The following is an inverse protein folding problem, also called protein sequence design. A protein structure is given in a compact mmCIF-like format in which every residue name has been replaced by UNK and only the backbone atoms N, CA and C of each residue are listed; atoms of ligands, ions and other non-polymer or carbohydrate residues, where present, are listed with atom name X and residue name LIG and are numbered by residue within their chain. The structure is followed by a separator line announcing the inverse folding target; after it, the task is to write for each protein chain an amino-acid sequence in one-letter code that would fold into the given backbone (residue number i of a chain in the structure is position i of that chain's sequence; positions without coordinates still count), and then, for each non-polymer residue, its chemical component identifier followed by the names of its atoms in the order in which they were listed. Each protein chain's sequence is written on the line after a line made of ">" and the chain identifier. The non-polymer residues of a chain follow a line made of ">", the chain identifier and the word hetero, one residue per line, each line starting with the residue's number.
data_IF_875480737664
#
_entry.id   IF_875480737664
#
_cell.length_a   1.000
_cell.length_b   1.000
_cell.length_c   1.000
_cell.angle_alpha   90.00
_cell.angle_beta   90.00
_cell.angle_gamma   90.00
#
_symmetry.space_group_name_H-M   'P 1'
#
loop_
_entity.id
_entity.type
_entity.pdbx_description
1 polymer ?
#
# COMPACT_ATOMS: atom_id res chain seq x y z
N UNK A 1 -33.70 -22.60 -11.95
CA UNK A 1 -32.84 -21.30 -12.33
C UNK A 1 -32.47 -20.25 -11.30
N UNK A 2 -33.55 -19.92 -10.34
CA UNK A 2 -33.21 -18.56 -9.55
C UNK A 2 -32.43 -19.34 -8.12
N UNK A 3 -32.92 -20.90 -8.00
CA UNK A 3 -32.20 -21.46 -6.58
C UNK A 3 -30.69 -21.77 -6.91
N UNK A 4 -30.24 -22.07 -8.40
CA UNK A 4 -29.10 -22.31 -8.45
C UNK A 4 -28.34 -21.09 -8.99
N UNK A 5 -28.77 -19.69 -9.01
CA UNK A 5 -27.81 -18.22 -9.01
C UNK A 5 -27.51 -18.22 -7.23
N UNK A 6 -28.83 -18.19 -6.54
CA UNK A 6 -28.73 -17.95 -4.74
C UNK A 6 -27.83 -19.10 -4.01
N UNK A 7 -27.35 -20.27 -4.59
CA UNK A 7 -26.25 -20.80 -4.09
C UNK A 7 -25.20 -20.29 -4.45
N UNK A 8 -25.13 -19.58 -5.88
CA UNK A 8 -23.83 -19.43 -6.20
C UNK A 8 -23.43 -18.18 -5.24
N UNK A 9 -24.31 -17.18 -5.12
CA UNK A 9 -24.20 -15.73 -4.53
C UNK A 9 -24.02 -16.63 -2.88
N UNK A 10 -24.83 -17.14 -2.60
CA UNK A 10 -24.10 -17.61 -1.26
C UNK A 10 -22.74 -18.51 -1.12
N UNK A 11 -22.18 -19.07 -1.96
CA UNK A 11 -21.18 -19.48 -2.03
C UNK A 11 -20.04 -18.37 -1.75
N UNK A 12 -19.74 -16.90 -3.15
CA UNK A 12 -19.10 -16.12 -3.02
C UNK A 12 -19.34 -16.02 -1.98
N UNK A 13 -20.44 -15.27 -1.23
CA UNK A 13 -20.74 -15.00 0.23
C UNK A 13 -19.45 -15.09 1.63
N UNK A 14 -20.17 -16.70 1.73
CA UNK A 14 -19.08 -17.60 2.44
C UNK A 14 -17.62 -17.22 2.22
N UNK A 15 -17.54 -17.48 1.13
CA UNK A 15 -16.02 -17.09 0.17
C UNK A 15 -15.43 -15.67 1.30
N UNK A 16 -16.10 -14.96 0.72
CA UNK A 16 -15.93 -12.91 0.72
C UNK A 16 -15.74 -13.13 2.68
N UNK A 17 -16.71 -13.91 3.60
CA UNK A 17 -16.80 -14.04 4.73
C UNK A 17 -15.38 -14.60 5.62
N UNK A 18 -15.23 -15.43 4.74
CA UNK A 18 -13.88 -16.39 5.29
C UNK A 18 -12.55 -15.65 5.09
N UNK A 19 -12.16 -14.79 3.63
CA UNK A 19 -11.61 -13.77 3.67
C UNK A 19 -11.25 -12.74 4.60
N UNK A 20 -12.62 -12.27 4.55
CA UNK A 20 -12.31 -11.00 5.37
C UNK A 20 -12.07 -11.78 7.24
N UNK A 21 -12.56 -12.72 7.46
CA UNK A 21 -12.43 -13.15 8.70
C UNK A 21 -10.70 -13.57 9.37
N UNK A 22 -9.90 -14.24 7.86
CA UNK A 22 -8.90 -14.11 8.04
C UNK A 22 -7.93 -12.84 8.42
N UNK A 23 -8.42 -11.90 7.69
CA UNK A 23 -7.50 -10.65 7.72
C UNK A 23 -8.14 -10.25 9.59
N UNK A 24 -9.22 -10.32 10.00
CA UNK A 24 -9.44 -9.84 10.78
C UNK A 24 -9.06 -10.59 12.34
N UNK A 25 -8.43 -12.13 12.07
CA UNK A 25 -7.66 -12.95 12.63
C UNK A 25 -6.29 -12.59 12.98
N UNK A 26 -6.14 -12.06 11.40
CA UNK A 26 -4.54 -11.64 11.24
C UNK A 26 -4.41 -10.42 12.02
N UNK A 27 -4.92 -9.43 12.30
CA UNK A 27 -4.62 -8.42 12.63
C UNK A 27 -4.44 -8.34 14.30
N UNK A 28 -4.75 -9.95 14.64
CA UNK A 28 -4.73 -9.72 16.17
C UNK A 28 -3.42 -10.51 16.19
N UNK A 29 -2.82 -11.06 14.74
CA UNK A 29 -1.30 -11.82 15.52
C UNK A 29 0.06 -11.22 14.97
N UNK A 30 -0.38 -10.17 15.29
CA UNK A 30 0.34 -9.17 15.13
C UNK A 30 1.32 -8.95 16.36
N UNK A 31 3.08 -9.75 16.37
CA UNK A 31 4.11 -9.36 18.09
C UNK A 31 4.26 -7.91 18.30
N UNK A 32 4.04 -7.22 19.40
CA UNK A 32 4.28 -6.13 20.15
C UNK A 32 5.95 -6.17 20.49
N UNK A 33 6.65 -7.31 20.18
CA UNK A 33 7.86 -7.10 20.53
C UNK A 33 8.81 -6.58 19.98
N UNK A 34 9.31 -5.48 20.61
CA UNK A 34 10.38 -4.90 20.34
C UNK A 34 12.03 -5.29 20.53
N UNK A 35 12.46 -5.26 19.23
CA UNK A 35 13.87 -6.00 19.95
C UNK A 35 14.42 -4.98 20.19
N UNK A 36 15.82 -5.58 20.92
CA UNK A 36 16.82 -4.34 20.95
C UNK A 36 17.55 -3.83 20.05
N UNK A 37 17.54 -2.40 19.87
CA UNK A 37 18.16 -1.82 18.28
C UNK A 37 19.44 -2.58 17.51
N UNK A 38 18.63 -2.55 16.22
CA UNK A 38 19.61 -2.92 15.60
C UNK A 38 21.05 -2.15 15.71
N UNK A 39 22.31 -2.67 15.25
CA UNK A 39 23.54 -2.25 15.31
C UNK A 39 23.97 -1.54 13.85
N UNK A 40 22.88 -1.82 13.03
CA UNK A 40 23.36 -1.90 11.52
C UNK A 40 23.12 -0.53 10.68
N UNK A 41 23.74 -0.24 9.58
CA UNK A 41 23.57 1.34 9.38
C UNK A 41 22.53 1.36 8.38
N UNK A 42 21.49 2.05 8.38
CA UNK A 42 19.93 2.47 7.53
C UNK A 42 20.33 3.35 6.36
N UNK A 43 19.57 2.61 5.42
CA UNK A 43 19.83 3.80 4.33
C UNK A 43 17.78 3.98 3.93
N UNK A 44 17.80 5.43 4.12
CA UNK A 44 16.13 6.05 3.93
C UNK A 44 16.08 5.95 2.95
N UNK A 45 15.51 5.84 1.40
CA UNK A 45 15.62 5.90 -0.05
C UNK A 45 14.34 6.91 -0.27
N UNK A 46 14.11 7.89 -0.68
CA UNK A 46 13.00 8.93 -0.66
C UNK A 46 13.31 9.26 -2.64
N UNK A 47 12.90 8.36 -3.33
CA UNK A 47 12.72 8.70 -4.95
C UNK A 47 11.71 10.03 -5.04
N UNK A 48 11.85 11.21 -5.90
CA UNK A 48 10.84 12.33 -6.16
C UNK A 48 11.02 12.69 -7.65
N UNK A 49 9.48 13.11 -7.76
CA UNK A 49 9.45 13.71 -9.41
C UNK A 49 8.22 14.83 -8.93
N UNK A 50 8.71 15.49 -9.74
CA UNK A 50 7.84 16.54 -9.45
C UNK A 50 6.74 16.94 -7.99
N UNK A 51 7.34 16.93 -7.01
CA UNK A 51 6.90 17.37 -5.44
C UNK A 51 7.20 18.29 -4.72
N UNK A 52 7.23 19.94 -5.75
CA UNK A 52 7.43 21.08 -5.78
C UNK A 52 6.59 21.49 -3.71
N UNK A 53 5.74 21.35 -3.65
CA UNK A 53 4.27 21.87 -3.17
C UNK A 53 4.86 21.09 -1.85
N UNK A 54 5.17 19.40 -1.97
CA UNK A 54 5.29 18.81 -0.26
C UNK A 54 6.57 18.45 0.23
N UNK A 55 7.40 18.49 -0.86
CA UNK A 55 8.60 18.04 -0.64
C UNK A 55 9.47 18.74 0.28
N UNK A 56 9.75 19.87 0.97
CA UNK A 56 9.90 20.06 2.42
C UNK A 56 9.19 20.07 3.39
N UNK A 57 8.20 19.50 3.71
CA UNK A 57 7.80 19.04 4.53
C UNK A 57 7.97 17.72 4.85
N UNK A 58 8.02 17.15 3.98
CA UNK A 58 8.95 15.47 4.11
C UNK A 58 10.08 15.53 4.31
N UNK A 59 11.26 17.00 3.67
CA UNK A 59 12.75 16.85 4.65
C UNK A 59 12.17 17.35 6.26
N UNK A 60 11.51 18.45 6.17
CA UNK A 60 11.43 18.63 7.82
C UNK A 60 11.19 17.48 8.71
N UNK A 61 9.98 16.41 8.28
CA UNK A 61 9.77 15.40 8.93
C UNK A 61 10.62 14.50 9.16
N UNK A 62 11.84 14.34 8.00
CA UNK A 62 12.92 13.42 8.29
C UNK A 62 14.18 14.29 8.96
N UNK A 63 13.94 15.46 9.14
CA UNK A 63 15.26 15.87 9.73
C UNK A 63 14.79 15.73 10.72
N UNK A 64 13.43 15.59 11.44
CA UNK A 64 12.96 15.56 13.26
C UNK A 64 12.90 14.42 13.64
N UNK A 65 13.36 12.96 12.71
CA UNK A 65 13.73 11.83 13.29
C UNK A 65 14.46 11.39 14.67
N UNK A 66 13.80 10.63 15.33
CA UNK A 66 14.62 10.74 16.82
C UNK A 66 15.91 9.84 16.89
N UNK A 67 15.73 9.06 15.83
CA UNK A 67 16.88 8.08 15.70
C UNK A 67 18.04 8.71 15.53
N UNK A 68 19.41 7.73 15.85
CA UNK A 68 20.14 8.88 16.09
C UNK A 68 20.95 8.90 14.42
N UNK A 69 21.28 10.13 14.37
CA UNK A 69 21.62 10.66 12.47
C UNK A 69 22.78 10.04 12.43
N UNK A 70 24.09 9.69 13.11
CA UNK A 70 25.16 9.04 13.04
C UNK A 70 24.61 7.41 12.42
N UNK A 71 24.22 6.98 12.59
CA UNK A 71 23.28 5.46 12.33
C UNK A 71 22.62 5.39 11.31
N UNK A 72 21.96 6.76 10.50
CA UNK A 72 21.32 6.52 9.24
C UNK A 72 21.26 7.16 8.04
N UNK A 73 21.33 7.36 6.84
CA UNK A 73 21.50 8.14 5.85
C UNK A 73 19.82 8.12 4.83
N UNK A 74 19.96 9.25 4.58
CA UNK A 74 19.24 9.77 3.75
C UNK A 74 19.69 10.16 2.39
N UNK A 75 18.49 9.17 1.23
CA UNK A 75 19.08 9.79 0.02
C UNK A 75 17.71 10.11 -0.29
N UNK A 76 17.45 11.54 -1.20
CA UNK A 76 16.85 12.10 -1.85
C UNK A 76 16.90 11.34 -3.24
N UNK A 77 16.12 11.07 -3.84
CA UNK A 77 16.91 10.50 -5.65
C UNK A 77 15.73 11.17 -6.52
N UNK A 78 16.25 12.37 -7.27
CA UNK A 78 15.62 13.03 -8.06
C UNK A 78 15.58 12.43 -9.15
N UNK A 79 14.62 11.79 -9.93
CA UNK A 79 13.79 10.87 -11.08
C UNK A 79 13.56 11.98 -12.38
N UNK A 80 14.23 13.11 -12.64
CA UNK A 80 14.37 13.58 -13.34
C UNK A 80 13.26 14.84 -13.56
N UNK A 81 13.11 15.57 -12.15
CA UNK A 81 12.18 16.49 -12.14
C UNK A 81 12.15 17.92 -12.86
N UNK A 82 11.20 18.02 -13.78
CA UNK A 82 10.50 19.60 -14.55
C UNK A 82 10.44 20.65 -13.47
N UNK A 83 9.71 20.62 -12.47
CA UNK A 83 9.80 21.37 -11.28
C UNK A 83 10.89 21.98 -10.91
N UNK A 84 10.26 22.99 -9.53
CA UNK A 84 11.54 23.67 -8.77
C UNK A 84 11.90 22.40 -7.29
N UNK A 85 11.02 21.18 -7.38
CA UNK A 85 11.31 19.91 -6.46
C UNK A 85 12.65 19.94 -6.11
N UNK A 86 13.91 19.65 -7.02
CA UNK A 86 15.12 19.42 -6.95
C UNK A 86 15.69 20.53 -6.01
N UNK A 87 15.46 22.23 -7.13
CA UNK A 87 16.02 23.43 -6.89
C UNK A 87 15.87 23.71 -5.09
N UNK A 88 14.50 23.20 -4.65
CA UNK A 88 13.75 23.69 -3.51
C UNK A 88 15.01 22.66 -2.06
N UNK A 89 15.29 21.31 -2.53
CA UNK A 89 15.61 20.74 -1.56
C UNK A 89 17.32 20.74 -1.99
N UNK A 90 17.98 21.17 -3.15
CA UNK A 90 19.32 21.42 -2.61
C UNK A 90 19.28 23.13 -1.71
N UNK A 91 18.85 23.89 -2.07
CA UNK A 91 18.78 25.46 -0.94
C UNK A 91 18.50 24.91 0.02
N UNK A 92 17.32 23.81 0.64
CA UNK A 92 17.54 23.73 2.05
C UNK A 92 18.73 23.32 2.82
N UNK A 93 18.67 24.21 4.07
CA UNK A 93 19.50 23.80 5.46
C UNK A 93 19.34 22.07 5.44
N UNK A 94 20.24 21.22 5.69
CA UNK A 94 19.95 19.81 5.66
C UNK A 94 20.73 19.04 6.66
N UNK A 95 20.83 17.86 7.38
CA UNK A 95 21.55 17.90 8.72
C UNK A 95 23.22 16.89 7.46
N UNK A 96 23.90 16.57 8.10
CA UNK A 96 25.45 16.08 6.72
C UNK A 96 24.56 14.63 6.57
N UNK A 97 23.87 13.83 7.42
CA UNK A 97 23.60 12.50 7.15
C UNK A 97 22.52 12.80 5.67
N UNK A 98 21.68 13.81 5.29
CA UNK A 98 21.12 13.69 4.39
C UNK A 98 21.32 14.59 2.94
N UNK A 99 21.74 13.88 1.76
CA UNK A 99 21.74 13.82 0.96
C UNK A 99 20.75 13.96 -0.60
N UNK A 100 21.13 14.47 -1.74
CA UNK A 100 20.23 14.86 -2.61
C UNK A 100 21.05 14.45 -3.68
N UNK A 101 20.66 13.06 -5.04
CA UNK A 101 21.02 12.92 -5.93
C UNK A 101 20.27 13.41 -7.08
N UNK A 102 20.65 13.27 -8.63
CA UNK A 102 19.91 13.50 -9.25
C UNK A 102 20.32 11.76 -10.02
N UNK A 103 19.51 10.89 -10.81
CA UNK A 103 19.00 10.19 -11.08
C UNK A 103 19.77 10.35 -12.97
N UNK A 104 20.83 9.45 -13.31
CA UNK A 104 21.32 9.80 -14.84
C UNK A 104 20.27 9.13 -15.76
N UNK A 105 20.25 10.59 -17.05
CA UNK A 105 19.25 9.74 -17.67
C UNK A 105 18.75 8.56 -18.40
N UNK A 106 19.93 8.29 -18.98
CA UNK A 106 19.80 6.69 -19.49
C UNK A 106 19.85 5.58 -18.49
N UNK A 107 19.71 5.82 -17.18
CA UNK A 107 19.62 5.10 -16.27
C UNK A 107 18.36 4.13 -16.15
N UNK A 108 18.17 2.63 -16.99
CA UNK A 108 17.18 2.28 -16.58
C UNK A 108 15.63 2.81 -16.92
N UNK A 109 15.46 3.50 -18.44
CA UNK A 109 15.03 4.65 -19.09
C UNK A 109 13.46 4.14 -18.56
N UNK A 110 12.88 3.12 -19.03
CA UNK A 110 11.60 2.03 -18.98
C UNK A 110 11.34 1.68 -17.36
N UNK A 111 12.19 2.00 -16.09
CA UNK A 111 11.82 1.25 -14.88
C UNK A 111 10.60 2.12 -14.05
N UNK A 112 10.67 3.46 -14.51
CA UNK A 112 10.09 4.25 -13.60
C UNK A 112 10.46 4.45 -12.14
N UNK A 113 9.58 4.71 -11.20
CA UNK A 113 10.32 4.67 -9.73
C UNK A 113 11.26 3.61 -9.17
N UNK A 114 11.10 2.09 -9.75
CA UNK A 114 11.90 0.85 -9.82
C UNK A 114 13.56 1.78 -10.18
N UNK A 115 14.03 2.09 -11.42
CA UNK A 115 14.89 2.86 -11.42
C UNK A 115 15.67 3.58 -10.11
N UNK A 116 14.81 4.69 -9.96
CA UNK A 116 15.89 5.74 -8.62
C UNK A 116 15.54 4.37 -7.32
N UNK A 117 14.93 3.68 -6.90
CA UNK A 117 15.25 3.18 -5.67
C UNK A 117 16.15 2.21 -5.86
N UNK A 118 16.72 1.29 -7.20
CA UNK A 118 17.79 0.67 -7.64
C UNK A 118 19.17 1.47 -7.07
N UNK A 119 18.95 2.59 -7.97
CA UNK A 119 19.94 3.36 -8.08
C UNK A 119 20.43 4.11 -6.42
N UNK A 120 19.43 4.35 -5.83
CA UNK A 120 19.79 4.88 -4.71
C UNK A 120 20.45 3.35 -3.98
N UNK A 121 19.77 2.01 -4.21
CA UNK A 121 20.59 0.92 -3.67
C UNK A 121 21.87 0.16 -3.83
N UNK A 122 21.98 0.59 -4.94
CA UNK A 122 23.27 0.89 -5.34
C UNK A 122 24.27 1.88 -5.16
N UNK A 123 24.34 2.45 -4.51
CA UNK A 123 24.52 3.71 -3.72
C UNK A 123 24.60 4.49 -2.53
N UNK A 124 23.86 3.14 -1.87
CA UNK A 124 23.92 3.39 -0.19
C UNK A 124 24.83 2.07 0.31
N UNK A 125 25.54 2.07 1.63
CA UNK A 125 26.27 1.75 2.26
C UNK A 125 25.45 0.75 3.32
N UNK A 126 24.39 1.09 3.87
CA UNK A 126 23.44 0.56 4.90
C UNK A 126 23.04 -1.04 4.47
N UNK A 127 23.03 -2.19 5.53
CA UNK A 127 22.43 -3.25 5.47
C UNK A 127 21.22 -3.12 5.06
N UNK A 128 20.08 -2.17 5.56
CA UNK A 128 18.64 -2.50 6.03
C UNK A 128 18.56 -0.82 5.14
N UNK A 129 17.41 -1.38 4.25
CA UNK A 129 16.74 0.00 3.22
C UNK A 129 14.93 0.05 3.82
N UNK A 130 15.24 1.40 3.31
CA UNK A 130 14.06 2.16 4.37
C UNK A 130 13.81 2.43 2.69
N UNK A 131 11.81 2.61 2.31
CA UNK A 131 11.52 3.10 0.95
C UNK A 131 10.03 4.20 1.60
N UNK A 132 10.26 5.28 1.34
CA UNK A 132 9.10 6.19 1.75
C UNK A 132 8.94 7.24 0.14
N UNK A 133 7.77 7.79 0.10
CA UNK A 133 7.59 8.59 -0.93
C UNK A 133 8.03 9.88 -0.55
N UNK A 134 8.01 11.08 -1.04
CA UNK A 134 8.49 12.41 -1.21
C UNK A 134 7.09 13.28 -0.95
N UNK A 135 6.03 12.75 -0.81
CA UNK A 135 4.74 13.61 -0.41
C UNK A 135 4.28 12.79 1.12
N UNK A 136 5.19 12.42 1.79
CA UNK A 136 4.91 11.69 3.06
C UNK A 136 5.23 12.88 3.87
N UNK A 137 4.36 12.70 5.06
CA UNK A 137 4.93 12.85 6.53
C UNK A 137 5.12 11.95 7.44
N UNK A 138 6.07 11.80 8.35
CA UNK A 138 6.58 10.68 9.03
C UNK A 138 6.73 11.46 10.64
N UNK A 139 6.16 10.55 11.40
CA UNK A 139 6.04 10.99 12.52
C UNK A 139 7.74 10.86 13.20
N UNK A 140 7.69 11.29 14.22
CA UNK A 140 9.24 11.28 14.74
C UNK A 140 10.19 10.38 15.43
N UNK A 141 9.14 9.21 15.64
CA UNK A 141 9.65 7.80 16.64
C UNK A 141 9.50 6.90 14.99
N UNK A 142 9.07 7.48 13.95
CA UNK A 142 9.30 6.31 12.82
C UNK A 142 9.68 5.56 12.85
N UNK A 143 11.02 6.02 12.33
CA UNK A 143 12.45 5.24 11.51
C UNK A 143 13.01 4.08 12.72
N UNK A 144 12.90 4.53 13.97
CA UNK A 144 13.26 3.93 15.33
C UNK A 144 12.15 2.65 15.62
N UNK A 145 11.06 3.52 15.54
CA UNK A 145 9.68 2.13 15.50
C UNK A 145 9.83 1.10 14.46
N UNK A 146 10.13 1.53 13.04
CA UNK A 146 10.31 0.08 11.95
C UNK A 146 11.62 -0.56 12.22
N UNK A 147 12.52 0.28 12.81
CA UNK A 147 14.04 -1.00 13.16
C UNK A 147 13.91 -1.71 14.43
N UNK A 148 12.65 -1.35 15.02
CA UNK A 148 12.95 -2.39 16.66
C UNK A 148 11.53 -3.50 16.27
N UNK A 149 11.26 -3.55 14.79
CA UNK A 149 10.57 -4.74 14.09
C UNK A 149 11.79 -5.44 13.70
N UNK A 150 12.79 -5.28 13.65
CA UNK A 150 13.48 -6.41 13.23
C UNK A 150 14.58 -7.25 13.85
N UNK A 151 14.90 -8.03 13.76
CA UNK A 151 15.37 -9.61 14.70
C UNK A 151 16.24 -10.38 12.77
N UNK A 152 17.20 -11.34 13.48
CA UNK A 152 17.87 -12.05 12.80
C UNK A 152 17.05 -12.68 11.13
N UNK A 153 16.23 -12.89 11.58
CA UNK A 153 15.17 -13.60 10.62
C UNK A 153 13.92 -13.15 9.87
N UNK A 154 14.06 -10.96 10.10
CA UNK A 154 13.18 -10.23 9.48
C UNK A 154 14.05 -10.06 8.21
N UNK A 155 13.02 -10.08 7.06
CA UNK A 155 13.75 -9.78 5.91
C UNK A 155 12.82 -8.79 5.54
N UNK A 156 11.67 -8.44 5.59
CA UNK A 156 10.88 -7.31 5.09
C UNK A 156 10.18 -6.78 6.25
N UNK A 157 10.10 -5.82 6.10
CA UNK A 157 8.71 -5.07 6.97
C UNK A 157 7.76 -4.37 6.04
N UNK A 158 6.35 -4.40 5.93
CA UNK A 158 5.67 -3.15 5.73
C UNK A 158 5.30 -2.03 6.95
N UNK A 159 5.15 -1.39 6.49
CA UNK A 159 4.55 -0.21 7.62
C UNK A 159 3.38 0.23 7.47
N UNK A 160 2.37 0.83 8.17
CA UNK A 160 1.38 1.44 8.14
C UNK A 160 1.55 2.75 7.44
N UNK A 161 0.26 3.05 6.22
CA UNK A 161 0.22 3.98 5.86
C UNK A 161 -1.36 4.84 5.85
N UNK A 162 -1.32 5.86 6.06
CA UNK A 162 -2.95 6.51 6.18
C UNK A 162 -3.01 8.23 5.24
N UNK A 163 -4.04 8.12 4.35
CA UNK A 163 -3.91 9.36 3.88
C UNK A 163 -4.70 10.52 5.19
N UNK A 164 -4.21 12.07 4.60
CA UNK A 164 -4.32 12.76 5.78
C UNK A 164 -5.94 13.25 6.15
N UNK A 165 -6.42 13.80 7.05
CA UNK A 165 -7.33 13.90 7.43
C UNK A 165 -8.52 14.47 6.37
N UNK A 166 -7.89 15.25 5.29
CA UNK A 166 -9.05 15.79 4.27
C UNK A 166 -10.21 16.60 4.64
N UNK A 167 -10.70 17.73 4.20
CA UNK A 167 -11.78 18.70 4.63
C UNK A 167 -13.01 18.18 3.92
N UNK A 168 -13.05 17.57 2.47
CA UNK A 168 -13.70 17.52 1.68
C UNK A 168 -14.17 15.72 2.31
N UNK A 169 -15.89 15.77 1.78
CA UNK A 169 -16.47 14.20 1.42
C UNK A 169 -15.73 13.33 0.64
N UNK A 170 -15.20 13.42 -0.36
CA UNK A 170 -14.61 12.61 -0.98
C UNK A 170 -12.70 12.12 -0.38
N UNK A 171 -12.10 12.90 0.02
CA UNK A 171 -10.65 12.94 1.08
C UNK A 171 -11.24 11.85 2.19
N UNK A 172 -12.09 12.30 2.62
CA UNK A 172 -12.82 11.68 3.62
C UNK A 172 -12.61 9.46 3.38
N UNK A 173 -13.81 9.84 1.90
CA UNK A 173 -13.68 8.74 1.89
C UNK A 173 -12.93 7.41 1.30
N UNK A 174 -12.19 8.60 0.23
CA UNK A 174 -9.84 8.06 0.37
C UNK A 174 -9.91 7.43 1.12
N UNK A 175 -9.85 8.23 2.59
CA UNK A 175 -9.02 7.73 3.43
C UNK A 175 -9.42 6.59 4.17
N UNK A 176 -10.95 6.13 4.19
CA UNK A 176 -11.27 4.88 5.30
C UNK A 176 -11.22 3.81 3.98
N UNK A 177 -11.08 3.76 2.73
CA UNK A 177 -10.64 2.71 2.04
C UNK A 177 -9.30 2.71 1.68
N UNK A 178 -8.51 3.36 1.59
CA UNK A 178 -7.46 3.35 1.48
C UNK A 178 -6.57 2.27 3.18
N UNK A 179 -7.36 3.02 4.09
CA UNK A 179 -6.95 2.48 5.20
C UNK A 179 -7.72 0.75 5.06
N UNK A 180 -8.67 0.63 4.49
CA UNK A 180 -8.89 -1.05 4.62
C UNK A 180 -8.06 -1.63 3.96
N UNK A 181 -7.39 -0.94 2.99
CA UNK A 181 -6.46 -1.72 2.13
C UNK A 181 -4.94 -2.33 2.62
N UNK A 182 -4.86 -0.99 3.75
CA UNK A 182 -3.45 -1.13 4.55
C UNK A 182 -4.09 -2.71 5.34
N UNK A 183 -4.68 -2.17 6.20
CA UNK A 183 -5.70 -3.73 7.14
C UNK A 183 -5.45 -4.55 6.22
N UNK A 184 -5.97 -4.93 5.42
CA UNK A 184 -5.76 -6.21 4.72
C UNK A 184 -4.45 -6.40 4.10
N UNK A 185 -3.48 -5.60 4.28
CA UNK A 185 -2.19 -6.01 3.79
C UNK A 185 -1.68 -6.46 5.37
N UNK A 186 -2.24 -5.88 6.24
CA UNK A 186 -1.59 -6.18 7.72
C UNK A 186 -2.51 -7.67 8.37
N UNK A 187 -3.48 -7.84 8.08
CA UNK A 187 -3.89 -9.21 8.83
C UNK A 187 -3.49 -10.05 7.72
N UNK A 188 -3.46 -10.02 6.31
CA UNK A 188 -2.98 -11.08 5.35
C UNK A 188 -1.29 -11.50 5.72
N UNK A 189 -0.64 -10.49 6.16
CA UNK A 189 0.69 -10.60 6.47
C UNK A 189 0.84 -11.38 8.02
N UNK A 190 -0.41 -10.90 8.91
CA UNK A 190 -0.55 -12.01 10.37
C UNK A 190 -1.01 -13.56 9.78
N UNK A 191 -1.62 -13.50 9.22
CA UNK A 191 -2.00 -15.26 8.97
C UNK A 191 -0.95 -15.54 7.79
N UNK A 192 -0.21 -14.96 7.55
CA UNK A 192 1.79 -15.91 6.94
C UNK A 192 1.03 -16.30 5.20
N UNK A 193 0.21 -15.12 4.86
CA UNK A 193 0.11 -14.83 3.43
C UNK A 193 0.17 -13.32 3.24
N UNK A 194 1.16 -12.82 2.91
CA UNK A 194 1.68 -11.61 2.43
C UNK A 194 1.25 -11.48 1.22
N UNK A 195 0.16 -10.52 0.49
CA UNK A 195 0.18 -10.08 -0.63
C UNK A 195 0.11 -8.39 -1.25
N UNK A 196 -0.31 -7.55 -0.06
CA UNK A 196 0.05 -5.93 -0.21
C UNK A 196 0.18 -5.62 0.86
N UNK A 197 1.21 -4.50 0.01
CA UNK A 197 2.04 -3.51 0.92
C UNK A 197 1.94 -1.82 0.42
N UNK A 198 2.77 -1.13 0.89
CA UNK A 198 2.63 0.18 0.38
C UNK A 198 4.33 0.58 0.37
N UNK A 199 4.99 0.84 -0.86
CA UNK A 199 6.33 1.48 -0.88
C UNK A 199 6.68 2.64 0.06
N UNK A 200 5.88 3.59 0.17
CA UNK A 200 5.64 4.08 1.15
C UNK A 200 6.15 4.35 2.65
N UNK A 201 5.95 3.25 2.88
CA UNK A 201 6.31 2.40 4.04
C UNK A 201 6.90 1.14 4.48
N UNK A 202 8.27 1.14 3.76
CA UNK A 202 8.31 -0.68 3.17
C UNK A 202 9.97 -0.08 3.50
N UNK A 203 10.31 -1.65 4.76
CA UNK A 203 11.54 -1.98 5.20
C UNK A 203 12.05 -2.77 4.62
N UNK A 204 13.41 -3.52 4.11
CA UNK A 204 14.12 -4.55 3.91
C UNK A 204 15.38 -4.81 3.88
N UNK A 205 16.24 -6.05 4.13
CA UNK A 205 17.92 -6.52 4.13
C UNK A 205 17.98 -6.03 2.92
N UNK A 206 18.95 -5.91 2.67
CA UNK A 206 19.86 -5.50 1.59
C UNK A 206 20.19 -6.83 1.07
N UNK A 207 20.27 -7.59 2.20
CA UNK A 207 20.86 -9.43 1.89
C UNK A 207 19.33 -10.04 1.18
N UNK A 208 18.24 -9.43 1.65
CA UNK A 208 17.26 -9.92 1.07
C UNK A 208 16.40 -9.69 0.11
N UNK A 209 17.17 -8.43 -0.46
CA UNK A 209 16.76 -8.00 -1.96
C UNK A 209 17.57 -8.68 -2.62
N UNK A 210 18.78 -8.37 -2.59
CA UNK A 210 19.85 -8.74 -3.28
C UNK A 210 19.60 -10.90 -3.59
N UNK A 211 19.18 -11.21 -2.71
CA UNK A 211 18.88 -13.08 -2.81
C UNK A 211 18.01 -13.44 -3.22
N UNK A 212 16.95 -12.30 -3.73
CA UNK A 212 15.58 -12.68 -5.10
C UNK A 212 16.06 -11.72 -6.31
N UNK A 213 17.37 -11.27 -6.84
CA UNK A 213 17.43 -10.57 -8.38
C UNK A 213 16.94 -9.68 -7.81
N UNK A 214 16.61 -8.58 -6.63
CA UNK A 214 15.84 -7.44 -6.54
C UNK A 214 14.58 -7.40 -7.75
N UNK A 215 14.43 -6.43 -8.37
CA UNK A 215 13.80 -5.90 -9.27
C UNK A 215 13.98 -6.47 -10.82
N UNK A 216 14.55 -7.09 -10.94
CA UNK A 216 15.36 -7.38 -12.51
C UNK A 216 14.23 -8.24 -13.36
N UNK A 217 13.21 -8.72 -13.21
CA UNK A 217 12.46 -9.46 -13.50
C UNK A 217 10.69 -8.54 -14.02
N UNK A 218 10.91 -7.33 -13.18
CA UNK A 218 9.66 -6.66 -12.98
C UNK A 218 9.76 -5.06 -13.53
N UNK A 219 11.25 -5.00 -14.06
CA UNK A 219 11.84 -3.68 -14.29
C UNK A 219 10.49 -2.84 -15.28
N UNK A 220 10.15 -3.17 -16.37
CA UNK A 220 9.40 -2.72 -17.33
C UNK A 220 7.25 -2.63 -16.50
N UNK A 221 7.50 -3.14 -15.19
CA UNK A 221 6.18 -2.39 -14.55
C UNK A 221 6.38 -1.42 -14.19
N UNK A 222 5.37 -0.36 -13.86
CA UNK A 222 5.37 0.80 -13.41
C UNK A 222 5.47 1.42 -11.93
N UNK A 223 4.69 0.03 -11.36
CA UNK A 223 4.46 -0.43 -10.26
C UNK A 223 4.60 -1.49 -9.79
N UNK A 224 4.50 -2.01 -8.21
CA UNK A 224 5.02 -3.41 -7.35
C UNK A 224 6.12 -3.28 -7.49
N UNK A 225 7.22 -1.81 -7.15
CA UNK A 225 8.45 -2.02 -6.05
C UNK A 225 8.38 -2.69 -4.74
N UNK A 226 7.01 -2.52 -4.12
CA UNK A 226 6.51 -2.98 -2.87
C UNK A 226 6.14 -4.61 -3.07
N UNK A 227 4.76 -4.46 -3.47
CA UNK A 227 4.64 -6.11 -3.64
C UNK A 227 5.05 -7.14 -4.14
N UNK A 228 5.32 -7.38 -5.24
CA UNK A 228 6.20 -7.90 -5.53
C UNK A 228 7.39 -8.44 -5.56
N UNK A 229 8.29 -7.55 -4.75
CA UNK A 229 9.96 -7.28 -4.00
C UNK A 229 8.99 -8.74 -2.84
N UNK A 230 8.13 -8.16 -1.88
CA UNK A 230 8.02 -8.76 -1.17
C UNK A 230 7.39 -10.01 -0.90
N UNK A 231 6.82 -10.46 -1.85
CA UNK A 231 5.91 -11.60 -2.41
C UNK A 231 7.27 -12.82 -2.76
N UNK A 232 8.58 -11.98 -3.55
CA UNK A 232 9.88 -12.70 -4.33
C UNK A 232 10.31 -13.02 -2.46
N UNK A 233 10.60 -11.93 -1.62
CA UNK A 233 11.22 -12.12 -0.27
C UNK A 233 10.32 -13.53 0.09
N UNK A 234 9.28 -13.38 0.69
CA UNK A 234 8.29 -14.77 0.90
C UNK A 234 8.44 -16.22 0.38
N UNK A 235 8.47 -16.22 -1.15
CA UNK A 235 9.16 -17.14 -1.59
C UNK A 235 10.26 -17.77 -1.26
N UNK A 236 10.92 -17.01 -1.35
CA UNK A 236 12.75 -17.25 -0.79
C UNK A 236 12.43 -18.23 0.21
N UNK A 237 11.73 -17.81 1.32
CA UNK A 237 11.48 -18.43 2.36
C UNK A 237 12.71 -18.52 3.68
N UNK A 238 13.33 -18.03 3.19
CA UNK A 238 14.76 -17.54 3.96
C UNK A 238 14.50 -16.57 4.91
N UNK A 239 13.41 -15.91 5.06
CA UNK A 239 12.97 -14.65 5.70
C UNK A 239 11.87 -14.87 5.99
N UNK A 240 11.23 -14.25 7.13
CA UNK A 240 10.09 -13.29 7.69
C UNK A 240 9.81 -12.27 7.23
N UNK A 241 8.37 -11.92 6.71
CA UNK A 241 7.77 -10.65 6.38
C UNK A 241 6.86 -10.41 7.73
N UNK A 242 7.22 -9.15 8.45
CA UNK A 242 6.52 -8.72 9.15
C UNK A 242 5.31 -7.11 9.15
N UNK A 243 4.63 -6.76 9.47
CA UNK A 243 3.56 -6.09 9.72
C UNK A 243 4.14 -4.77 10.87
N UNK A 244 4.32 -3.82 10.67
CA UNK A 244 4.93 -3.15 11.94
C UNK A 244 3.39 -2.51 12.67
N UNK A 245 2.91 -3.05 13.31
CA UNK A 245 1.83 -2.66 13.52
C UNK A 245 1.43 -1.71 15.22
N UNK A 246 2.16 -0.21 14.70
CA UNK A 246 2.87 0.93 15.61
C UNK A 246 1.89 1.93 15.13
N UNK A 247 1.20 2.79 15.77
CA UNK A 247 0.99 3.95 15.74
C UNK A 247 2.01 5.27 15.66
N UNK A 248 3.05 5.34 15.99
CA UNK A 248 4.25 5.77 15.88
C UNK A 248 4.95 5.48 14.43
N UNK A 249 4.65 4.57 13.94
CA UNK A 249 5.34 3.98 12.70
C UNK A 249 4.10 4.48 11.39
N UNK A 250 3.22 5.14 11.44
CA UNK A 250 2.59 5.38 10.70
C UNK A 250 2.88 6.39 9.83
N UNK A 251 2.73 6.56 8.71
CA UNK A 251 3.25 7.56 7.65
C UNK A 251 1.82 8.07 7.16
N UNK A 252 1.62 9.49 7.01
CA UNK A 252 1.00 10.16 6.63
C UNK A 252 1.30 10.75 5.14
N UNK A 253 0.51 10.28 3.96
CA UNK A 253 0.41 11.06 2.35
C UNK A 253 -0.66 11.79 2.32
N UNK A 254 -1.24 12.52 1.04
CA UNK A 254 -2.12 13.12 0.72
C UNK A 254 -3.11 12.27 0.06
N UNK A 255 -4.56 12.39 0.41
CA UNK A 255 -5.55 11.74 -0.97
C UNK A 255 -5.48 12.87 -2.31
N UNK A 256 -5.71 12.25 -2.79
CA UNK A 256 -6.31 13.17 -4.29
C UNK A 256 -7.15 13.62 -4.09
N UNK A 257 -6.92 15.34 -5.01
CA UNK A 257 -7.80 16.38 -4.98
C UNK A 257 -8.86 15.95 -6.03
N UNK A 258 -8.58 15.63 -7.09
CA UNK A 258 -9.44 15.39 -8.25
C UNK A 258 -9.63 14.00 -8.84
N UNK A 259 -11.40 13.68 -9.01
CA UNK A 259 -11.68 12.19 -9.56
C UNK A 259 -10.62 11.71 -10.63
N UNK A 260 -10.43 12.60 -11.55
CA UNK A 260 -9.24 12.20 -12.15
C UNK A 260 -8.29 11.25 -11.72
N UNK A 261 -7.42 12.15 -10.95
CA UNK A 261 -6.01 11.36 -10.04
C UNK A 261 -6.24 10.47 -9.68
N UNK A 262 -7.75 10.49 -9.08
CA UNK A 262 -8.33 8.94 -8.05
C UNK A 262 -8.02 8.00 -8.96
N UNK A 263 -8.52 7.92 -10.29
CA UNK A 263 -9.02 7.35 -10.84
C UNK A 263 -7.45 6.33 -11.64
N UNK A 264 -6.93 7.33 -11.77
CA UNK A 264 -5.51 7.06 -12.50
C UNK A 264 -4.76 6.05 -11.22
N UNK A 265 -4.58 6.91 -10.58
CA UNK A 265 -4.02 5.93 -9.16
C UNK A 265 -4.62 4.60 -8.88
N UNK A 266 -5.82 4.21 -9.14
CA UNK A 266 -6.66 3.36 -8.81
C UNK A 266 -6.55 2.22 -9.95
N UNK A 267 -6.51 2.68 -10.75
CA UNK A 267 -6.55 2.16 -12.30
C UNK A 267 -4.78 1.34 -12.25
N UNK A 268 -4.34 2.06 -11.94
CA UNK A 268 -2.68 2.11 -11.91
C UNK A 268 -2.42 0.70 -10.50
N UNK A 269 -2.95 1.08 -9.53
CA UNK A 269 -2.90 0.05 -8.28
C UNK A 269 -3.73 -1.26 -8.77
N UNK A 270 -4.88 -1.49 -9.31
CA UNK A 270 -5.27 -2.39 -10.05
C UNK A 270 -4.49 -3.40 -10.82
N UNK A 271 -4.13 -2.61 -11.66
CA UNK A 271 -3.01 -3.58 -12.70
C UNK A 271 -2.29 -3.99 -12.32
N UNK A 272 -1.79 -4.04 -11.27
CA UNK A 272 -0.61 -4.92 -10.53
C UNK A 272 -1.03 -6.75 -10.90
N UNK A 273 -2.19 -6.67 -10.26
CA UNK A 273 -3.04 -8.02 -9.88
C UNK A 273 -2.89 -9.02 -10.85
N UNK A 274 -2.69 -8.63 -12.13
CA UNK A 274 -1.93 -9.33 -13.32
C UNK A 274 -1.00 -9.94 -13.43
N UNK A 275 -0.11 -9.55 -12.36
CA UNK A 275 1.32 -9.47 -13.13
C UNK A 275 1.73 -10.67 -11.71
N UNK A 276 0.85 -10.68 -10.72
CA UNK A 276 1.12 -11.52 -9.72
C UNK A 276 1.71 -12.92 -10.05
N UNK A 277 2.66 -13.73 -10.02
CA UNK A 277 2.93 -14.81 -10.13
C UNK A 277 2.25 -15.86 -9.38
N UNK A 278 1.46 -15.66 -8.44
CA UNK A 278 0.60 -16.64 -7.30
C UNK A 278 -0.77 -16.60 -7.81
N UNK A 279 -0.91 -17.86 -8.76
CA UNK A 279 -2.37 -18.32 -9.31
C UNK A 279 -3.10 -18.11 -8.43
N UNK A 280 -3.01 -18.45 -6.88
CA UNK A 280 -4.40 -18.53 -5.69
C UNK A 280 -4.29 -17.24 -5.34
N UNK A 281 -3.60 -16.32 -5.19
CA UNK A 281 -3.58 -14.97 -5.12
C UNK A 281 -4.93 -14.34 -6.01
N UNK A 282 -4.16 -14.36 -7.23
CA UNK A 282 -5.08 -14.18 -8.55
C UNK A 282 -6.62 -14.69 -8.86
N UNK A 283 -6.71 -15.65 -7.90
CA UNK A 283 -8.24 -16.57 -7.66
C UNK A 283 -8.78 -15.87 -7.00
N UNK A 284 -8.27 -15.36 -5.84
CA UNK A 284 -8.69 -14.86 -4.53
C UNK A 284 -9.65 -13.69 -5.34
N UNK A 285 -8.58 -12.66 -6.00
CA UNK A 285 -8.89 -11.23 -6.59
C UNK A 285 -10.06 -11.53 -7.10
N UNK A 286 -10.05 -12.11 -8.09
CA UNK A 286 -11.28 -12.67 -8.95
C UNK A 286 -12.69 -12.92 -8.73
N UNK A 287 -12.57 -13.65 -7.29
CA UNK A 287 -13.60 -14.29 -6.33
C UNK A 287 -14.14 -12.72 -5.87
N UNK A 288 -13.20 -12.13 -5.61
CA UNK A 288 -13.50 -11.05 -4.35
C UNK A 288 -14.64 -9.73 -5.64
N UNK A 289 -13.46 -10.34 -6.49
CA UNK A 289 -14.69 -9.10 -7.99
C UNK A 289 -15.62 -9.75 -7.61
N UNK A 290 -16.32 -10.93 -8.10
CA UNK A 290 -17.37 -11.73 -8.20
C UNK A 290 -18.44 -11.42 -7.32
N UNK A 291 -18.22 -11.58 -6.32
CA UNK A 291 -18.83 -11.01 -5.08
C UNK A 291 -19.11 -9.26 -5.18
N UNK A 292 -18.90 -8.71 -5.40
CA UNK A 292 -19.01 -7.42 -5.36
C UNK A 292 -19.56 -7.16 -7.13
N UNK A 293 -19.78 -8.11 -8.14
CA UNK A 293 -20.62 -7.91 -9.27
C UNK A 293 -21.54 -8.71 -8.81
N UNK A 294 -21.85 -9.69 -8.02
CA UNK A 294 -23.00 -10.63 -7.61
C UNK A 294 -23.86 -9.40 -6.73
N UNK A 295 -23.50 -9.11 -5.79
CA UNK A 295 -24.12 -7.67 -5.34
C UNK A 295 -25.08 -6.99 -6.03
N UNK A 296 -24.64 -6.43 -7.35
CA UNK A 296 -25.22 -5.58 -8.44
C UNK A 296 -25.98 -6.49 -9.19
N UNK A 297 -25.96 -7.69 -9.66
CA UNK A 297 -26.50 -8.68 -9.92
C UNK A 297 -27.88 -8.93 -9.29
N UNK A 298 -27.87 -9.09 -7.77
CA UNK A 298 -29.14 -9.39 -7.15
C UNK A 298 -29.91 -8.17 -6.93
N UNK A 299 -29.08 -6.58 -6.91
CA UNK A 299 -30.28 -5.62 -7.39
C UNK A 299 -31.24 -5.72 -8.18
N UNK A 300 -30.58 -6.06 -9.26
CA UNK A 300 -31.49 -5.97 -10.97
C UNK A 300 -32.12 -7.20 -10.94
N UNK A 301 -31.72 -8.16 -10.43
CA UNK A 301 -32.90 -9.61 -10.46
C UNK A 301 -33.84 -9.23 -9.17
N UNK A 302 -33.71 -8.39 -8.29
CA UNK A 302 -34.75 -8.36 -7.88
C UNK A 302 -35.71 -7.67 -7.68
N UNK A 303 -35.29 -6.36 -8.49
CA UNK A 303 -35.94 -5.76 -9.18
C UNK A 303 -36.88 -6.28 -10.42
N UNK A 304 -36.42 -6.73 -10.99
CA UNK A 304 -36.97 -7.68 -12.77
C UNK A 304 -37.31 -9.07 -12.25
N UNK A 305 -37.18 -9.56 -11.64
CA UNK A 305 -37.53 -10.82 -11.76
C UNK A 305 -38.34 -11.61 -10.69
N UNK A 306 -37.90 -11.28 -9.18
CA UNK A 306 -38.11 -11.72 -7.79
C UNK A 306 -37.68 -11.25 -6.61
N UNK A 307 -38.31 -10.68 -5.49
CA UNK A 307 -37.90 -9.96 -4.54
C UNK A 307 -36.66 -10.96 -3.84
N UNK A 308 -36.55 -12.30 -3.77
CA UNK A 308 -36.15 -13.22 -3.32
C UNK A 308 -34.74 -12.56 -3.19
N UNK A 309 -34.39 -12.25 -4.43
CA UNK A 309 -33.03 -12.04 -4.84
C UNK A 309 -32.68 -10.39 -4.11
N UNK A 310 -33.72 -9.68 -3.73
CA UNK A 310 -33.51 -8.46 -3.22
C UNK A 310 -32.68 -9.06 -1.55
N UNK A 311 -33.46 -10.30 -0.95
CA UNK A 311 -33.67 -10.58 0.12
C UNK A 311 -31.93 -10.96 0.19
N UNK A 312 -32.08 -11.37 -0.70
CA UNK A 312 -30.24 -11.99 -1.10
C UNK A 312 -29.20 -11.21 -0.43
N UNK A 313 -29.59 -9.66 -1.53
CA UNK A 313 -28.43 -8.85 -1.15
C UNK A 313 -28.72 -8.32 -0.07
N UNK A 314 -29.81 -7.96 0.50
CA UNK A 314 -29.58 -7.14 1.88
C UNK A 314 -28.62 -7.74 2.92
N UNK A 315 -28.96 -9.20 3.05
CA UNK A 315 -27.87 -10.30 3.53
C UNK A 315 -26.44 -10.03 3.60
N UNK A 316 -26.22 -10.32 1.90
CA UNK A 316 -24.81 -10.17 1.39
C UNK A 316 -24.22 -8.93 2.05
N UNK A 317 -25.11 -7.80 1.53
CA UNK A 317 -24.54 -6.59 2.42
C UNK A 317 -24.37 -6.06 4.06
N UNK A 318 -25.58 -6.93 4.61
CA UNK A 318 -25.31 -6.51 5.58
C UNK A 318 -23.74 -7.56 6.55
N UNK A 319 -23.82 -8.53 6.15
CA UNK A 319 -22.74 -9.33 6.83
C UNK A 319 -21.20 -8.78 5.61
N UNK A 320 -21.15 -8.19 4.59
CA UNK A 320 -20.13 -7.53 4.00
C UNK A 320 -19.95 -6.11 5.20
N UNK A 321 -20.83 -5.70 5.58
CA UNK A 321 -21.12 -4.02 6.48
C UNK A 321 -20.48 -4.55 7.81
N UNK A 322 -20.87 -6.02 8.14
CA UNK A 322 -20.46 -6.02 9.47
C UNK A 322 -18.89 -6.89 9.47
N UNK A 323 -18.60 -7.18 8.83
CA UNK A 323 -16.99 -7.59 9.01
C UNK A 323 -16.03 -6.89 8.11
N UNK A 324 -16.43 -6.33 7.33
CA UNK A 324 -15.64 -4.71 6.94
C UNK A 324 -15.32 -3.70 8.36
N UNK A 325 -16.64 -3.27 8.90
CA UNK A 325 -16.68 -2.81 9.74
C UNK A 325 -15.77 -3.02 11.13
N UNK A 326 -16.03 -4.22 11.35
CA UNK A 326 -15.22 -4.90 13.09
C UNK A 326 -13.50 -4.86 12.32
N UNK A 327 -13.15 -5.27 10.56
CA UNK A 327 -11.70 -4.64 10.33
C UNK A 327 -11.46 -2.97 10.57
N UNK A 328 -12.05 -2.45 10.44
CA UNK A 328 -11.82 -1.38 10.20
C UNK A 328 -11.79 -0.84 11.68
N UNK A 329 -12.77 -0.92 12.37
CA UNK A 329 -12.85 -0.93 13.97
C UNK A 329 -11.53 -1.17 14.72
N UNK A 330 -11.17 -2.24 14.57
CA UNK A 330 -9.76 -3.10 15.11
C UNK A 330 -8.94 -2.66 14.34
N UNK A 331 -8.48 -1.37 13.01
CA UNK A 331 -7.72 -0.96 12.69
C UNK A 331 -7.85 0.88 13.27
N UNK A 332 -8.70 1.23 13.35
CA UNK A 332 -8.69 2.30 14.55
C UNK A 332 -8.11 1.99 16.08
N UNK A 333 -8.77 0.95 16.49
CA UNK A 333 -8.28 0.81 17.68
C UNK A 333 -6.49 0.60 17.74
N UNK A 334 -6.30 -0.32 17.03
CA UNK A 334 -4.53 -0.42 16.57
C UNK A 334 -3.64 0.64 15.88
N UNK A 335 -3.97 1.26 15.31
CA UNK A 335 -3.41 2.03 14.24
C UNK A 335 -4.07 3.59 14.04
N UNK A 336 -5.00 3.97 13.71
CA UNK A 336 -5.62 5.23 13.23
C UNK A 336 -6.71 5.82 14.12
N UNK A 337 -7.02 6.94 14.04
CA UNK A 337 -7.98 7.94 14.41
C UNK A 337 -9.38 6.76 14.41
N UNK A 338 -10.12 6.83 15.17
CA UNK A 338 -11.88 6.73 15.63
C UNK A 338 -12.45 7.94 14.44
N UNK A 339 -12.36 8.81 13.96
CA UNK A 339 -12.88 9.74 13.11
C UNK A 339 -12.52 8.97 12.18
N UNK A 340 -11.97 7.78 11.81
CA UNK A 340 -11.38 7.43 9.94
C UNK A 340 -13.25 6.87 10.20
N UNK A 341 -13.89 6.44 10.98
CA UNK A 341 -15.16 5.80 10.52
C UNK A 341 -16.69 6.59 10.63
N UNK A 342 -16.49 8.01 10.26
CA UNK A 342 -17.63 8.54 10.11
C UNK A 342 -18.12 8.52 8.80
N UNK A 343 -17.62 8.46 7.88
CA UNK A 343 -18.24 8.29 6.40
C UNK A 343 -17.93 6.76 6.00
N UNK A 344 -18.33 5.65 6.97
CA UNK A 344 -18.19 4.43 6.90
C UNK A 344 -19.69 4.05 5.86
N UNK A 345 -20.67 4.46 6.40
CA UNK A 345 -21.61 3.43 5.54
C UNK A 345 -21.87 4.01 4.08
N UNK A 346 -21.08 5.28 3.84
CA UNK A 346 -21.53 5.96 2.31
C UNK A 346 -20.55 5.54 1.55
N UNK A 347 -19.35 4.82 2.30
CA UNK A 347 -17.78 4.63 1.77
C UNK A 347 -18.84 3.31 1.04
N UNK A 348 -19.59 2.30 2.17
CA UNK A 348 -19.61 0.62 1.91
C UNK A 348 -20.52 1.25 0.80
N UNK A 349 -21.13 1.66 0.67
CA UNK A 349 -22.43 1.82 -0.94
C UNK A 349 -21.54 2.10 -1.92
N UNK A 350 -20.88 2.89 -2.26
CA UNK A 350 -19.75 3.53 -2.63
C UNK A 350 -18.79 2.55 -3.19
N UNK A 351 -18.21 1.61 -2.12
CA UNK A 351 -17.66 0.79 -2.70
C UNK A 351 -17.78 -0.31 -3.37
N UNK A 352 -18.79 -0.77 -3.57
CA UNK A 352 -19.32 -1.87 -4.69
C UNK A 352 -19.20 -1.28 -5.67
N UNK A 353 -19.79 0.01 -6.63
CA UNK A 353 -19.74 0.10 -7.94
C UNK A 353 -17.88 0.40 -8.33
N UNK A 354 -17.13 0.96 -7.03
CA UNK A 354 -15.99 1.27 -7.25
C UNK A 354 -15.35 -0.16 -7.16
N UNK A 355 -14.85 -1.60 -6.81
CA UNK A 355 -14.31 -2.58 -6.94
C UNK A 355 -14.72 -3.29 -7.99
N UNK A 356 -15.94 -3.04 -8.59
CA UNK A 356 -16.15 -3.48 -10.09
C UNK A 356 -15.68 -2.58 -11.19
N UNK A 357 -15.67 -1.32 -10.84
CA UNK A 357 -14.95 -0.49 -12.11
C UNK A 357 -13.65 -0.52 -12.03
N UNK A 358 -12.99 -0.56 -11.14
CA UNK A 358 -11.36 -0.62 -11.21
C UNK A 358 -10.58 -2.20 -11.31
N UNK A 359 -11.82 -3.43 -10.85
CA UNK A 359 -11.71 -4.73 -11.41
C UNK A 359 -11.60 -4.84 -12.98
N UNK A 360 -12.18 -3.84 -13.38
CA UNK A 360 -12.41 -3.73 -14.75
C UNK A 360 -11.44 -2.90 -15.32
N UNK A 361 -11.44 -1.71 -15.01
CA UNK A 361 -10.39 -0.56 -15.55
C UNK A 361 -9.13 -1.42 -15.37
N UNK A 362 -8.61 -1.75 -14.49
CA UNK A 362 -7.20 -2.66 -14.57
C UNK A 362 -7.19 -3.41 -15.06
N UNK A 363 -7.85 -3.84 -15.69
CA UNK A 363 -7.09 -5.05 -16.95
C UNK A 363 -7.04 -4.46 -18.44
N UNK A 364 -7.53 -3.17 -18.74
CA UNK A 364 -7.40 -2.59 -19.50
C UNK A 364 -6.20 -1.02 -19.93
N UNK A 365 -5.86 -1.05 -20.83
CA UNK A 365 -5.44 0.28 -21.37
C UNK A 365 -4.18 1.30 -20.44
N UNK A 366 -3.75 2.22 -20.84
CA UNK A 366 -2.99 2.57 -20.64
C UNK A 366 -3.43 3.78 -19.31
N UNK A 367 -2.33 4.19 -18.53
CA UNK A 367 -2.62 5.08 -17.60
C UNK A 367 -1.02 6.55 -17.26
N UNK A 368 -2.09 7.89 -16.81
CA UNK A 368 -0.57 8.45 -16.82
C UNK A 368 -0.42 8.32 -15.47
N UNK A 369 1.18 8.87 -15.00
CA UNK A 369 1.46 8.67 -14.08
C UNK A 369 2.54 9.58 -13.87
N UNK A 370 2.66 10.75 -12.92
CA UNK A 370 3.65 11.76 -13.09
C UNK A 370 3.22 12.48 -14.54
N UNK A 371 2.85 12.98 -15.19
CA UNK A 371 2.78 13.11 -16.65
C UNK A 371 3.46 12.44 -17.56
N UNK A 372 4.05 11.34 -17.18
CA UNK A 372 4.90 10.30 -18.02
C UNK A 372 3.32 9.05 -18.45
N UNK A 373 3.31 8.92 -19.78
CA UNK A 373 2.10 8.09 -20.33
C UNK A 373 2.95 7.02 -20.23
N UNK A 374 2.13 5.88 -19.74
CA UNK A 374 2.44 4.59 -19.26
C UNK A 374 1.96 3.49 -19.71
N UNK A 375 2.47 2.75 -21.23
CA UNK A 375 2.50 2.01 -21.73
C UNK A 375 2.51 0.81 -20.86
N UNK A 376 1.62 -0.26 -21.38
CA UNK A 376 1.53 -1.66 -20.87
C UNK A 376 1.83 -2.52 -21.86
#
# INVERSE_FOLDING_TARGET
>A
MPELLLICFAILLVFYIYFLSGIFVGLGKHSNKKSKYLDEFVNVLIPFRNESEIILHSLESIENQSYPKDKFEVIYINDSSTDDSLKKLCNAEKSSNIKVISLPEDFLPNAHKKRAVRFGIENCKGEIIVTTDADCIHRREWLETILSYYDKETGFISGPVEFSAGESLFEKIQRIEFAGLILSGAGLIGIDKPAICNAANASYRKEAYKSVNGFDDNLNLSSGDDEILMQKIRRDNRYKIIFCMNRNAVVTSLPNKTINDFYHQRKRWASKGLFYKNKILKLKLVLIALFYISLFIQIILGIVFNAVFLISFLISFLFKIIFEYAILKKGTDLLFEKQLLRPFLLAEILHIPYIIIFSIAGMFGNYKWKERRVKR
#
